data_IF_644734921722
#
_entry.id   IF_644734921722
#
_cell.length_a   1.000
_cell.length_b   1.000
_cell.length_c   1.000
_cell.angle_alpha   90.00
_cell.angle_beta   90.00
_cell.angle_gamma   90.00
#
_symmetry.space_group_name_H-M   'P 1'
#
loop_
_entity.id
_entity.type
_entity.pdbx_description
1 polymer ?
#
# COMPACT_ATOMS: atom_id res chain seq x y z
N UNK A 1 -20.50 22.89 27.39
CA UNK A 1 -19.74 24.52 26.40
C UNK A 1 -18.42 23.92 25.75
N UNK A 2 -18.97 23.97 24.46
CA UNK A 2 -19.71 23.08 23.24
C UNK A 2 -19.34 22.18 22.59
N UNK A 3 -19.84 20.62 22.35
CA UNK A 3 -19.33 20.33 21.43
C UNK A 3 -20.24 20.55 20.55
N UNK A 4 -19.45 20.48 19.08
CA UNK A 4 -21.03 20.59 17.85
C UNK A 4 -20.32 19.98 16.94
N UNK A 5 -20.78 18.46 17.29
CA UNK A 5 -20.89 17.39 15.52
C UNK A 5 -22.34 18.00 15.14
N UNK A 6 -21.15 18.08 13.82
CA UNK A 6 -21.84 18.27 12.36
C UNK A 6 -21.77 16.60 11.68
N UNK A 7 -23.11 16.25 11.37
CA UNK A 7 -23.63 15.11 10.71
C UNK A 7 -23.23 14.93 9.67
N UNK A 8 -22.21 13.80 8.60
CA UNK A 8 -22.80 13.30 8.00
C UNK A 8 -23.98 12.82 6.85
N UNK A 9 -23.95 13.58 5.88
CA UNK A 9 -25.10 13.88 4.80
C UNK A 9 -24.35 11.98 4.06
N UNK A 10 -24.28 10.95 4.25
CA UNK A 10 -24.23 10.04 2.81
C UNK A 10 -24.84 10.44 1.79
N UNK A 11 -24.44 10.23 0.66
CA UNK A 11 -24.95 10.11 -0.46
C UNK A 11 -24.92 8.51 -1.28
N UNK A 12 -26.06 7.90 -1.95
CA UNK A 12 -26.64 6.76 -2.11
C UNK A 12 -25.37 6.54 -3.51
N UNK A 13 -24.73 5.70 -3.34
CA UNK A 13 -23.87 4.71 -4.17
C UNK A 13 -24.86 3.93 -5.73
N UNK A 14 -23.72 4.77 -6.97
CA UNK A 14 -24.13 4.39 -8.29
C UNK A 14 -23.53 2.86 -9.08
N UNK A 15 -24.87 2.10 -8.43
CA UNK A 15 -23.91 0.47 -8.84
C UNK A 15 -23.94 0.77 -10.44
N UNK A 16 -22.65 0.61 -10.67
CA UNK A 16 -21.83 -0.22 -12.18
C UNK A 16 -21.91 -1.59 -12.20
N UNK A 17 -23.00 -1.79 -13.17
CA UNK A 17 -23.31 -3.40 -13.77
C UNK A 17 -22.08 -3.23 -14.71
N UNK A 18 -20.83 -4.51 -14.12
CA UNK A 18 -19.91 -5.06 -15.61
C UNK A 18 -21.16 -6.08 -15.89
N UNK A 19 -21.18 -5.46 -17.50
CA UNK A 19 -21.75 -7.60 -17.68
C UNK A 19 -20.11 -7.10 -18.69
N UNK A 20 -19.99 -8.91 -18.02
CA UNK A 20 -19.02 -9.73 -18.73
C UNK A 20 -19.46 -10.25 -20.02
N UNK A 21 -18.48 -10.31 -21.30
CA UNK A 21 -19.00 -11.10 -22.63
C UNK A 21 -17.85 -12.46 -22.67
N UNK A 22 -18.20 -13.55 -22.09
CA UNK A 22 -17.97 -14.73 -22.36
C UNK A 22 -17.97 -14.96 -23.97
N UNK A 23 -17.37 -15.16 -24.68
CA UNK A 23 -17.44 -15.97 -26.02
C UNK A 23 -17.70 -17.18 -25.94
N UNK A 24 -18.57 -17.98 -26.69
CA UNK A 24 -18.88 -19.53 -26.90
C UNK A 24 -17.95 -19.88 -27.89
N UNK A 25 -17.23 -20.71 -27.41
CA UNK A 25 -16.53 -21.68 -28.52
C UNK A 25 -16.93 -22.61 -29.58
N UNK A 26 -16.77 -22.67 -30.41
CA UNK A 26 -17.34 -23.53 -32.12
C UNK A 26 -16.12 -24.40 -32.27
N UNK A 27 -16.74 -26.01 -32.03
CA UNK A 27 -15.79 -26.98 -32.93
C UNK A 27 -15.91 -26.61 -34.40
N UNK A 28 -14.69 -27.16 -34.85
CA UNK A 28 -14.95 -27.76 -36.42
C UNK A 28 -15.76 -28.86 -37.04
N UNK A 29 -16.10 -28.88 -38.30
CA UNK A 29 -16.76 -29.63 -38.62
C UNK A 29 -16.27 -29.71 -40.59
N UNK A 30 -15.57 -30.91 -40.86
CA UNK A 30 -15.40 -31.31 -42.06
C UNK A 30 -16.10 -30.98 -43.75
N UNK A 31 -15.06 -30.96 -44.67
CA UNK A 31 -15.42 -30.87 -46.07
C UNK A 31 -16.56 -32.18 -46.43
N UNK A 32 -17.29 -31.57 -47.48
CA UNK A 32 -18.04 -31.79 -48.19
C UNK A 32 -17.61 -31.18 -49.57
N UNK A 33 -17.48 -31.72 -50.62
CA UNK A 33 -17.19 -32.04 -51.82
C UNK A 33 -18.59 -31.50 -52.12
N UNK A 34 -19.34 -30.62 -53.28
CA UNK A 34 -21.03 -30.43 -53.83
C UNK A 34 -20.64 -29.63 -55.34
N UNK A 35 -20.51 -30.61 -56.50
CA UNK A 35 -20.93 -29.44 -58.03
C UNK A 35 -21.27 -28.18 -58.30
N UNK A 36 -20.45 -27.74 -58.90
CA UNK A 36 -20.77 -26.97 -60.11
C UNK A 36 -21.94 -26.94 -60.46
N UNK A 37 -22.71 -25.70 -60.02
CA UNK A 37 -24.12 -25.63 -60.35
C UNK A 37 -23.48 -23.49 -61.20
N UNK A 38 -24.22 -23.81 -62.47
CA UNK A 38 -24.20 -22.31 -63.25
C UNK A 38 -25.25 -21.69 -62.97
N UNK A 39 -25.19 -20.50 -62.26
CA UNK A 39 -26.27 -19.12 -62.02
C UNK A 39 -26.06 -18.43 -62.48
N UNK A 40 -27.37 -18.16 -63.61
CA UNK A 40 -28.17 -17.15 -64.21
C UNK A 40 -28.04 -15.90 -63.57
N UNK A 41 -28.32 -14.35 -63.37
CA UNK A 41 -28.09 -13.18 -62.77
C UNK A 41 -29.54 -13.32 -62.16
N UNK A 42 -29.33 -12.78 -60.58
CA UNK A 42 -30.42 -12.45 -60.17
C UNK A 42 -31.30 -11.80 -60.51
N UNK A 43 -32.14 -11.83 -61.81
CA UNK A 43 -33.49 -11.34 -61.22
C UNK A 43 -34.21 -11.17 -59.83
N UNK A 44 -35.39 -10.27 -59.24
CA UNK A 44 -35.57 -11.01 -57.98
C UNK A 44 -36.32 -12.74 -57.84
N UNK A 45 -35.73 -13.53 -57.32
CA UNK A 45 -35.71 -14.53 -57.42
C UNK A 45 -36.79 -15.04 -56.71
N UNK A 46 -38.12 -14.83 -57.09
CA UNK A 46 -39.15 -15.30 -56.58
C UNK A 46 -39.32 -16.82 -56.67
N UNK A 47 -39.02 -17.41 -57.20
CA UNK A 47 -38.42 -18.88 -56.93
C UNK A 47 -37.57 -19.01 -55.97
N UNK A 48 -36.23 -17.98 -55.53
CA UNK A 48 -35.51 -18.24 -54.04
C UNK A 48 -36.41 -17.62 -52.84
N UNK A 49 -36.87 -16.79 -53.32
CA UNK A 49 -38.23 -15.85 -51.80
C UNK A 49 -39.61 -17.43 -51.76
N UNK A 50 -39.85 -17.77 -52.65
CA UNK A 50 -40.90 -18.55 -52.49
C UNK A 50 -40.38 -20.19 -52.39
N UNK A 51 -39.57 -20.60 -52.27
CA UNK A 51 -38.26 -22.04 -51.56
C UNK A 51 -37.80 -21.45 -50.28
N UNK A 52 -37.89 -20.30 -50.15
CA UNK A 52 -37.29 -19.46 -48.81
C UNK A 52 -38.34 -19.83 -47.43
N UNK A 53 -39.61 -19.57 -48.07
CA UNK A 53 -41.43 -19.07 -47.94
C UNK A 53 -41.48 -20.34 -47.87
N UNK A 54 -41.18 -21.69 -48.89
CA UNK A 54 -42.02 -22.66 -49.05
C UNK A 54 -43.44 -22.72 -49.56
N UNK A 55 -43.41 -21.63 -49.89
CA UNK A 55 -44.91 -20.99 -51.26
C UNK A 55 -45.71 -21.86 -52.15
N UNK A 56 -44.14 -22.37 -53.10
CA UNK A 56 -44.72 -23.11 -53.99
C UNK A 56 -45.23 -24.63 -53.45
N UNK A 57 -44.23 -25.01 -52.35
CA UNK A 57 -44.79 -26.08 -51.82
C UNK A 57 -46.16 -26.31 -51.04
N UNK A 58 -46.50 -25.24 -50.33
CA UNK A 58 -47.82 -24.75 -50.01
C UNK A 58 -48.43 -24.68 -51.12
N UNK A 59 -48.39 -24.10 -51.94
CA UNK A 59 -49.54 -24.45 -52.85
C UNK A 59 -49.80 -25.74 -53.30
N UNK A 60 -48.90 -26.59 -53.90
CA UNK A 60 -48.81 -28.10 -54.32
C UNK A 60 -49.37 -28.82 -53.12
N UNK A 61 -49.75 -28.55 -51.98
CA UNK A 61 -50.21 -29.44 -50.59
C UNK A 61 -51.64 -29.14 -50.73
N UNK A 62 -52.18 -30.39 -50.32
CA UNK A 62 -53.97 -30.63 -50.67
C UNK A 62 -54.21 -29.64 -49.57
N UNK A 63 -55.54 -29.88 -49.66
CA UNK A 63 -55.92 -28.46 -49.10
C UNK A 63 -56.33 -28.83 -47.57
N UNK A 64 -56.32 -30.11 -47.28
CA UNK A 64 -56.26 -30.63 -45.35
C UNK A 64 -54.84 -30.36 -45.02
N UNK A 65 -53.82 -30.24 -45.84
CA UNK A 65 -52.39 -30.09 -45.26
C UNK A 65 -52.27 -28.76 -45.06
N UNK A 66 -53.01 -28.02 -46.45
CA UNK A 66 -52.55 -26.44 -45.91
C UNK A 66 -52.90 -26.49 -44.78
N UNK A 67 -54.38 -26.36 -44.62
CA UNK A 67 -54.98 -26.17 -43.26
C UNK A 67 -54.43 -27.02 -41.85
N UNK A 68 -53.57 -27.71 -42.03
CA UNK A 68 -52.86 -28.59 -40.69
C UNK A 68 -51.77 -27.36 -41.21
N UNK A 69 -51.00 -27.39 -41.73
CA UNK A 69 -49.99 -26.54 -41.72
C UNK A 69 -49.97 -24.99 -41.67
N UNK A 70 -50.99 -24.35 -41.65
CA UNK A 70 -51.64 -22.87 -41.46
C UNK A 70 -52.06 -22.88 -39.97
N UNK A 71 -52.74 -24.28 -39.63
CA UNK A 71 -53.33 -24.46 -37.92
C UNK A 71 -51.75 -24.69 -36.72
N UNK A 72 -50.50 -25.19 -37.54
CA UNK A 72 -49.29 -25.60 -36.89
C UNK A 72 -48.36 -24.07 -37.00
N UNK A 73 -48.94 -23.37 -37.91
CA UNK A 73 -48.32 -21.53 -37.88
C UNK A 73 -48.44 -21.33 -36.45
N UNK A 74 -47.16 -20.88 -35.61
CA UNK A 74 -47.98 -20.20 -34.12
C UNK A 74 -47.88 -18.50 -34.78
N UNK A 75 -48.36 -17.89 -34.30
CA UNK A 75 -48.84 -16.51 -34.84
C UNK A 75 -47.32 -15.34 -34.24
N UNK A 76 -46.81 -16.22 -33.60
CA UNK A 76 -45.47 -15.68 -32.79
C UNK A 76 -44.38 -15.85 -33.56
N UNK A 77 -44.31 -17.12 -34.52
CA UNK A 77 -43.35 -17.37 -35.15
C UNK A 77 -43.39 -16.91 -37.01
N UNK A 78 -45.00 -16.61 -37.45
CA UNK A 78 -44.89 -15.00 -38.22
C UNK A 78 -44.63 -13.66 -37.87
N UNK A 79 -44.50 -13.22 -36.83
CA UNK A 79 -44.15 -11.87 -36.12
C UNK A 79 -43.23 -11.85 -35.79
N UNK A 80 -42.34 -12.86 -35.54
CA UNK A 80 -40.74 -13.10 -35.65
C UNK A 80 -40.04 -13.34 -36.88
N UNK A 81 -41.09 -13.44 -37.68
CA UNK A 81 -40.34 -13.58 -39.13
C UNK A 81 -40.58 -12.14 -39.53
N UNK A 82 -41.16 -11.71 -39.74
CA UNK A 82 -41.51 -10.35 -40.29
C UNK A 82 -41.00 -9.41 -39.54
N UNK A 83 -40.60 -9.73 -38.60
CA UNK A 83 -39.77 -8.29 -37.84
C UNK A 83 -38.56 -8.79 -37.68
N UNK A 84 -37.91 -10.11 -38.01
CA UNK A 84 -36.60 -10.22 -38.38
C UNK A 84 -36.72 -9.32 -40.33
N UNK A 85 -37.35 -10.06 -41.29
CA UNK A 85 -37.68 -9.35 -42.61
C UNK A 85 -36.98 -7.63 -42.52
N UNK A 86 -38.20 -6.61 -41.20
CA UNK A 86 -38.02 -5.11 -41.31
C UNK A 86 -36.41 -5.53 -40.55
N UNK A 87 -35.73 -6.15 -40.10
CA UNK A 87 -34.63 -5.46 -39.45
C UNK A 87 -33.56 -6.06 -40.46
N UNK A 88 -33.50 -7.05 -41.19
CA UNK A 88 -33.16 -7.41 -42.89
C UNK A 88 -33.09 -5.60 -43.43
N UNK A 89 -34.24 -5.48 -44.00
CA UNK A 89 -34.85 -4.29 -44.60
C UNK A 89 -34.61 -3.32 -44.38
N UNK A 90 -34.18 -2.43 -42.86
CA UNK A 90 -33.26 -1.34 -42.45
C UNK A 90 -31.85 -1.25 -42.36
N UNK A 91 -31.34 -2.59 -42.20
CA UNK A 91 -29.86 -2.74 -42.76
C UNK A 91 -29.54 -2.79 -43.58
N UNK A 92 -30.23 -3.46 -44.83
CA UNK A 92 -29.63 -3.00 -46.30
C UNK A 92 -30.36 -1.73 -46.65
N UNK A 93 -31.83 -1.05 -46.20
CA UNK A 93 -31.43 0.63 -46.27
C UNK A 93 -30.23 1.01 -45.57
N UNK A 94 -30.06 1.71 -44.44
CA UNK A 94 -28.56 2.11 -43.78
C UNK A 94 -27.31 1.47 -44.97
N UNK A 95 -27.12 0.55 -45.16
CA UNK A 95 -26.03 -0.43 -45.95
C UNK A 95 -25.80 1.13 -47.32
N UNK A 96 -27.00 0.61 -48.02
CA UNK A 96 -27.61 1.57 -49.26
C UNK A 96 -27.27 2.72 -49.02
N UNK A 97 -27.60 3.43 -48.06
CA UNK A 97 -27.30 4.99 -47.79
C UNK A 97 -26.20 5.34 -47.33
N UNK A 98 -25.01 4.93 -46.70
CA UNK A 98 -23.61 4.76 -46.31
C UNK A 98 -23.23 4.28 -47.80
N UNK A 99 -23.34 3.84 -48.05
CA UNK A 99 -22.44 3.44 -50.26
C UNK A 99 -22.81 4.57 -51.15
N UNK A 100 -23.87 5.19 -50.93
CA UNK A 100 -24.63 6.21 -51.74
C UNK A 100 -23.82 7.52 -51.22
N UNK A 101 -23.66 7.78 -49.72
CA UNK A 101 -23.32 9.22 -49.21
C UNK A 101 -21.34 9.13 -49.51
N UNK A 102 -21.31 7.56 -49.27
CA UNK A 102 -19.39 7.46 -49.57
C UNK A 102 -19.39 7.69 -51.13
N UNK A 103 -20.07 7.19 -51.99
CA UNK A 103 -19.43 7.58 -53.44
C UNK A 103 -19.77 8.97 -53.93
N UNK A 104 -21.04 9.31 -53.11
CA UNK A 104 -21.16 11.10 -53.74
C UNK A 104 -19.96 11.97 -53.46
N UNK A 105 -19.58 11.56 -52.15
CA UNK A 105 -18.19 12.36 -51.40
C UNK A 105 -16.88 11.92 -52.25
N UNK A 106 -16.70 10.78 -52.59
CA UNK A 106 -15.33 10.06 -53.12
C UNK A 106 -15.42 9.82 -54.64
N UNK A 107 -16.31 9.32 -55.43
CA UNK A 107 -16.41 8.84 -56.73
C UNK A 107 -17.95 9.35 -57.41
N UNK A 108 -18.33 10.54 -57.62
CA UNK A 108 -19.58 10.97 -57.51
C UNK A 108 -20.10 9.87 -59.05
N UNK A 109 -19.11 9.96 -60.23
CA UNK A 109 -18.94 8.96 -61.57
C UNK A 109 -19.78 7.46 -61.55
N UNK A 110 -19.42 6.98 -60.46
CA UNK A 110 -19.98 5.59 -60.23
C UNK A 110 -21.44 5.83 -59.51
N UNK A 111 -21.59 6.66 -59.46
CA UNK A 111 -23.32 6.49 -59.34
C UNK A 111 -24.37 6.94 -60.54
N UNK A 112 -23.43 7.49 -61.57
CA UNK A 112 -24.19 8.23 -62.66
C UNK A 112 -25.20 6.61 -63.33
N UNK A 113 -24.34 5.44 -63.39
CA UNK A 113 -25.29 4.31 -63.66
C UNK A 113 -26.30 4.07 -63.20
N UNK A 114 -25.80 3.97 -61.62
CA UNK A 114 -27.09 3.45 -61.03
C UNK A 114 -28.67 4.79 -60.73
N UNK A 115 -28.37 6.07 -60.99
CA UNK A 115 -29.47 7.17 -61.29
C UNK A 115 -30.10 6.95 -62.44
N UNK A 116 -29.22 6.52 -63.81
CA UNK A 116 -29.77 6.18 -64.61
C UNK A 116 -30.54 5.35 -64.95
N UNK A 117 -30.25 4.14 -64.03
CA UNK A 117 -31.34 2.70 -64.24
C UNK A 117 -32.49 2.75 -63.46
N UNK A 118 -32.30 3.42 -62.35
CA UNK A 118 -33.45 4.00 -61.30
C UNK A 118 -34.48 4.65 -62.21
N UNK A 119 -34.00 5.75 -63.06
CA UNK A 119 -34.83 6.27 -64.00
C UNK A 119 -35.24 5.63 -65.32
N UNK A 120 -34.67 4.43 -65.69
CA UNK A 120 -35.28 3.72 -66.47
C UNK A 120 -36.41 2.82 -66.26
N UNK A 121 -35.82 1.76 -64.70
CA UNK A 121 -36.93 1.08 -64.27
C UNK A 121 -37.83 1.83 -63.36
N UNK A 122 -37.96 3.06 -63.48
CA UNK A 122 -39.36 4.05 -62.73
C UNK A 122 -39.57 4.43 -63.81
N UNK A 123 -39.60 4.48 -65.16
CA UNK A 123 -39.86 4.55 -66.68
C UNK A 123 -41.05 3.76 -66.99
N UNK A 124 -40.34 2.56 -67.16
CA UNK A 124 -40.80 0.84 -67.19
C UNK A 124 -41.60 0.47 -66.24
N UNK A 125 -41.95 1.04 -64.59
CA UNK A 125 -42.95 0.55 -64.18
C UNK A 125 -44.39 1.91 -64.29
N UNK A 126 -44.13 3.17 -64.61
CA UNK A 126 -45.00 3.89 -65.31
C UNK A 126 -45.40 3.46 -66.36
N UNK A 127 -44.86 3.34 -67.46
CA UNK A 127 -45.27 2.65 -68.87
C UNK A 127 -46.12 1.52 -68.49
N UNK A 128 -45.83 0.49 -67.51
CA UNK A 128 -46.44 -0.79 -67.41
C UNK A 128 -48.25 -0.32 -67.09
N UNK A 129 -47.98 0.49 -66.40
CA UNK A 129 -49.34 1.49 -65.91
C UNK A 129 -50.35 1.83 -66.77
N UNK A 130 -49.54 2.40 -67.89
CA UNK A 130 -50.39 2.86 -69.15
C UNK A 130 -51.40 1.59 -70.13
N UNK A 131 -50.27 1.05 -70.15
CA UNK A 131 -50.62 -0.44 -71.03
C UNK A 131 -52.57 -1.29 -70.98
N UNK A 132 -53.52 -0.48 -70.23
CA UNK A 132 -54.27 -1.24 -69.88
C UNK A 132 -55.64 -0.09 -70.72
N UNK A 133 -55.28 0.90 -71.37
CA UNK A 133 -56.06 1.59 -71.95
C UNK A 133 -55.84 1.39 -73.76
N UNK A 134 -56.13 0.48 -74.35
CA UNK A 134 -56.18 0.38 -76.05
C UNK A 134 -57.73 0.93 -76.46
N UNK A 135 -58.39 2.31 -76.43
CA UNK A 135 -59.23 2.72 -77.49
C UNK A 135 -59.13 4.03 -78.77
N UNK A 136 -58.46 3.85 -79.46
CA UNK A 136 -59.26 4.69 -80.93
C UNK A 136 -58.34 6.26 -80.69
N UNK A 137 -57.63 6.24 -81.55
CA UNK A 137 -57.64 6.97 -83.16
C UNK A 137 -56.40 8.34 -82.99
N UNK A 138 -55.88 8.51 -84.35
CA UNK A 138 -54.77 9.23 -84.58
C UNK A 138 -54.69 10.99 -84.70
N UNK A 139 -53.41 11.01 -85.07
CA UNK A 139 -52.48 12.26 -85.68
C UNK A 139 -52.68 13.43 -85.38
N UNK A 140 -51.53 14.32 -85.03
CA UNK A 140 -50.94 14.92 -86.04
C UNK A 140 -49.53 15.38 -85.19
N UNK A 141 -49.11 15.44 -86.02
CA UNK A 141 -47.73 16.08 -86.66
C UNK A 141 -46.78 17.36 -85.60
N UNK A 142 -45.00 16.96 -86.37
CA UNK A 142 -44.47 18.46 -85.66
C UNK A 142 -43.99 17.98 -84.31
N UNK A 143 -42.34 18.75 -84.35
CA UNK A 143 -41.58 18.71 -84.96
C UNK A 143 -39.90 19.33 -84.20
N UNK A 144 -38.72 19.10 -84.11
CA UNK A 144 -37.77 19.78 -83.95
C UNK A 144 -37.51 19.87 -82.11
N UNK A 145 -36.13 19.80 -81.84
CA UNK A 145 -34.81 20.31 -82.61
C UNK A 145 -33.46 19.86 -81.59
N UNK A 146 -32.73 19.12 -81.60
CA UNK A 146 -31.50 19.36 -81.39
C UNK A 146 -30.78 19.18 -80.12
N UNK A 147 -29.93 18.41 -79.55
CA UNK A 147 -28.79 18.95 -79.28
C UNK A 147 -27.78 17.91 -78.81
N UNK A 148 -27.12 16.30 -78.73
CA UNK A 148 -26.33 15.62 -78.46
C UNK A 148 -24.84 15.95 -79.14
N UNK A 149 -23.96 16.12 -77.94
CA UNK A 149 -22.29 16.19 -78.76
C UNK A 149 -22.31 14.94 -78.74
N UNK A 150 -21.77 14.71 -79.50
CA UNK A 150 -20.61 13.23 -80.08
C UNK A 150 -19.29 13.67 -79.90
N UNK A 151 -18.43 12.82 -79.09
CA UNK A 151 -17.02 12.89 -79.51
C UNK A 151 -16.60 11.19 -79.73
N UNK A 152 -16.42 11.45 -81.04
CA UNK A 152 -16.04 10.26 -81.54
C UNK A 152 -14.19 10.05 -81.05
N UNK A 153 -13.40 9.47 -80.76
CA UNK A 153 -11.84 8.90 -81.12
C UNK A 153 -12.29 7.38 -81.17
N UNK A 154 -11.84 7.22 -82.46
CA UNK A 154 -11.35 5.97 -83.15
C UNK A 154 -9.82 5.25 -82.69
N UNK A 155 -9.89 4.12 -82.96
CA UNK A 155 -8.52 3.00 -83.14
C UNK A 155 -8.41 2.47 -82.38
N UNK A 156 -8.37 0.71 -82.72
CA UNK A 156 -8.34 -0.10 -84.18
C UNK A 156 -7.59 -1.16 -84.03
N UNK A 157 -8.26 -2.46 -84.88
CA UNK A 157 -7.79 -3.76 -84.55
C UNK A 157 -8.47 -4.48 -85.06
N UNK A 158 -9.26 -5.57 -86.00
CA UNK A 158 -9.70 -6.22 -86.15
C UNK A 158 -8.95 -7.94 -85.74
N UNK A 159 -9.26 -8.71 -84.83
CA UNK A 159 -9.32 -10.17 -85.16
C UNK A 159 -9.85 -10.75 -84.01
N UNK A 160 -10.73 -12.21 -84.71
CA UNK A 160 -10.53 -12.89 -83.44
C UNK A 160 -11.02 -13.65 -82.19
N UNK A 161 -11.99 -13.28 -81.20
CA UNK A 161 -12.24 -13.67 -79.86
C UNK A 161 -13.60 -12.84 -79.45
N UNK A 162 -14.64 -13.35 -79.78
CA UNK A 162 -16.02 -13.61 -78.91
C UNK A 162 -15.75 -13.76 -77.50
N UNK A 163 -15.15 -12.86 -76.86
CA UNK A 163 -15.08 -12.30 -75.23
C UNK A 163 -16.35 -11.43 -75.12
N UNK A 164 -17.49 -11.86 -74.90
CA UNK A 164 -17.85 -11.36 -73.95
C UNK A 164 -17.71 -10.12 -73.31
N UNK A 165 -17.83 -8.40 -73.44
CA UNK A 165 -17.27 -7.95 -72.32
C UNK A 165 -18.04 -7.90 -71.12
N UNK A 166 -17.99 -9.04 -70.64
CA UNK A 166 -18.47 -9.46 -68.72
C UNK A 166 -18.85 -7.76 -68.32
N UNK A 167 -19.98 -7.10 -67.72
CA UNK A 167 -20.14 -6.07 -67.21
C UNK A 167 -19.09 -6.34 -66.32
N UNK A 168 -18.36 -5.56 -65.95
CA UNK A 168 -17.18 -5.40 -64.85
C UNK A 168 -18.00 -5.36 -63.75
N UNK A 169 -18.44 -6.35 -62.68
CA UNK A 169 -19.12 -6.49 -61.85
C UNK A 169 -18.35 -5.89 -60.20
N UNK A 170 -18.91 -4.53 -60.70
CA UNK A 170 -17.99 -3.52 -58.87
C UNK A 170 -18.87 -4.08 -57.91
N UNK A 171 -18.74 -5.75 -57.44
CA UNK A 171 -19.08 -5.91 -56.49
C UNK A 171 -18.07 -5.45 -55.29
N UNK A 172 -18.29 -4.52 -54.36
CA UNK A 172 -17.05 -4.21 -53.54
C UNK A 172 -16.81 -5.67 -52.35
N UNK A 173 -15.65 -5.99 -51.88
CA UNK A 173 -15.39 -7.08 -51.48
C UNK A 173 -16.06 -6.85 -49.90
N UNK A 174 -16.55 -7.83 -49.84
CA UNK A 174 -17.22 -7.48 -47.91
C UNK A 174 -15.49 -6.60 -47.14
N UNK A 175 -14.76 -6.91 -47.20
CA UNK A 175 -13.86 -6.20 -46.60
C UNK A 175 -13.29 -5.25 -47.07
N UNK A 176 -13.68 -4.51 -48.48
CA UNK A 176 -13.80 -3.28 -48.45
C UNK A 176 -14.83 -2.78 -48.51
N UNK A 177 -15.98 -3.07 -48.54
CA UNK A 177 -17.27 -2.34 -47.66
C UNK A 177 -17.17 -2.42 -45.73
N UNK A 178 -16.32 -3.50 -45.15
CA UNK A 178 -16.52 -3.04 -43.77
C UNK A 178 -15.34 -1.72 -43.88
N UNK A 179 -14.16 -1.88 -44.22
CA UNK A 179 -13.16 -0.74 -43.94
C UNK A 179 -14.09 0.27 -44.97
N UNK A 180 -15.09 0.15 -45.56
CA UNK A 180 -15.59 2.17 -45.99
C UNK A 180 -16.52 2.08 -44.59
N UNK A 181 -17.08 1.06 -43.75
CA UNK A 181 -18.19 1.32 -42.98
C UNK A 181 -17.14 2.14 -42.09
N UNK A 182 -16.05 1.30 -41.46
CA UNK A 182 -15.22 1.49 -40.20
C UNK A 182 -14.96 3.69 -40.74
N UNK A 183 -14.13 3.55 -42.09
CA UNK A 183 -13.81 4.91 -42.34
C UNK A 183 -14.78 6.13 -42.16
N UNK A 184 -15.98 5.27 -42.41
CA UNK A 184 -17.33 6.45 -42.13
C UNK A 184 -17.70 6.40 -40.57
N UNK A 185 -17.74 5.62 -39.84
CA UNK A 185 -17.76 5.55 -38.20
C UNK A 185 -16.98 6.42 -37.52
N UNK A 186 -15.42 6.01 -38.07
CA UNK A 186 -14.29 6.91 -37.40
C UNK A 186 -14.52 8.28 -37.90
N UNK A 187 -15.15 8.66 -39.57
CA UNK A 187 -15.39 10.28 -39.47
C UNK A 187 -16.13 11.07 -38.75
N UNK A 188 -17.39 9.83 -38.51
CA UNK A 188 -18.65 10.42 -37.90
C UNK A 188 -18.28 10.70 -36.52
N UNK A 189 -17.23 9.46 -35.80
CA UNK A 189 -17.27 9.69 -34.27
C UNK A 189 -16.88 11.01 -34.03
N UNK A 190 -15.55 11.25 -35.01
CA UNK A 190 -14.19 12.00 -35.30
C UNK A 190 -15.39 13.80 -35.06
N UNK A 191 -16.69 13.70 -36.34
CA UNK A 191 -17.26 15.28 -36.15
C UNK A 191 -17.95 15.30 -34.69
N UNK A 192 -18.29 14.30 -34.57
CA UNK A 192 -19.61 14.39 -33.33
C UNK A 192 -18.35 14.74 -31.97
N UNK A 193 -17.20 14.47 -31.85
CA UNK A 193 -15.97 15.33 -31.19
C UNK A 193 -15.91 16.67 -31.03
N UNK A 194 -15.81 17.19 -32.25
CA UNK A 194 -14.94 18.35 -32.70
C UNK A 194 -16.51 18.59 -32.51
N UNK A 195 -17.59 18.67 -32.97
CA UNK A 195 -18.93 19.41 -32.24
C UNK A 195 -18.92 19.41 -30.74
N UNK A 196 -19.20 18.22 -29.84
CA UNK A 196 -19.29 18.24 -29.04
C UNK A 196 -17.62 19.50 -28.15
N UNK A 197 -16.93 19.32 -28.82
CA UNK A 197 -16.02 20.37 -28.25
C UNK A 197 -16.02 21.99 -28.20
N UNK A 198 -16.65 22.02 -29.73
CA UNK A 198 -17.17 23.43 -30.03
C UNK A 198 -17.83 24.08 -29.67
N UNK A 199 -19.35 23.24 -29.14
CA UNK A 199 -20.49 23.52 -28.34
C UNK A 199 -19.93 23.62 -26.66
N UNK A 200 -18.68 22.94 -25.88
CA UNK A 200 -18.11 23.08 -25.18
C UNK A 200 -17.54 24.21 -24.67
N UNK A 201 -16.93 24.89 -25.50
CA UNK A 201 -16.49 25.97 -25.41
C UNK A 201 -17.91 27.57 -25.76
N UNK A 202 -18.88 27.16 -26.52
CA UNK A 202 -19.76 28.43 -26.40
C UNK A 202 -20.73 28.23 -25.39
N UNK A 203 -20.67 26.94 -24.28
CA UNK A 203 -21.40 27.33 -23.52
C UNK A 203 -20.73 27.46 -22.28
N UNK A 204 -19.38 27.46 -22.51
CA UNK A 204 -18.48 28.52 -21.18
C UNK A 204 -18.52 29.63 -21.50
N UNK A 205 -18.54 30.35 -23.24
CA UNK A 205 -18.94 31.93 -23.53
C UNK A 205 -19.92 32.06 -23.09
N UNK A 206 -20.85 31.62 -23.06
CA UNK A 206 -22.44 31.88 -22.77
C UNK A 206 -22.55 32.36 -21.27
N UNK A 207 -21.70 31.28 -20.74
CA UNK A 207 -21.89 31.16 -19.16
C UNK A 207 -21.24 32.62 -18.64
N UNK A 208 -19.91 32.84 -19.37
CA UNK A 208 -19.55 34.06 -18.71
C UNK A 208 -20.09 35.07 -19.38
N UNK A 209 -20.74 35.55 -20.08
CA UNK A 209 -21.51 36.13 -20.37
C UNK A 209 -22.86 36.24 -19.30
N UNK A 210 -23.25 35.46 -19.76
CA UNK A 210 -24.58 35.60 -18.56
C UNK A 210 -23.95 36.09 -16.99
N UNK A 211 -22.64 35.61 -16.53
CA UNK A 211 -22.45 35.86 -15.43
C UNK A 211 -21.44 37.69 -15.44
N UNK A 212 -21.23 38.24 -16.69
CA UNK A 212 -21.10 39.28 -16.61
C UNK A 212 -22.49 40.21 -16.87
N UNK A 213 -23.60 39.92 -17.04
CA UNK A 213 -24.56 40.56 -16.99
C UNK A 213 -25.28 40.53 -15.65
N UNK A 214 -25.31 39.81 -15.31
CA UNK A 214 -25.28 39.23 -13.54
C UNK A 214 -24.41 40.41 -12.70
N UNK A 215 -23.41 40.66 -13.50
CA UNK A 215 -22.76 41.63 -12.19
C UNK A 215 -22.91 42.48 -12.54
N UNK A 216 -23.12 43.58 -13.79
CA UNK A 216 -23.71 44.29 -14.28
C UNK A 216 -25.14 44.90 -13.82
N UNK A 217 -25.57 43.98 -13.82
CA UNK A 217 -27.28 43.85 -13.12
C UNK A 217 -26.86 44.89 -11.81
N UNK A 218 -26.49 43.96 -11.01
CA UNK A 218 -26.53 43.71 -9.33
C UNK A 218 -25.44 45.27 -9.49
N UNK A 219 -24.43 45.48 -10.13
CA UNK A 219 -23.69 47.14 -10.10
C UNK A 219 -24.64 48.21 -10.34
N UNK A 220 -25.63 47.91 -11.62
CA UNK A 220 -26.82 49.29 -11.78
C UNK A 220 -27.60 49.47 -10.66
N UNK A 221 -28.04 48.04 -9.92
CA UNK A 221 -29.06 48.55 -9.04
C UNK A 221 -28.18 48.84 -7.42
N UNK A 222 -27.29 48.60 -7.00
CA UNK A 222 -26.67 49.11 -6.05
C UNK A 222 -26.34 50.59 -6.53
N UNK A 223 -25.45 51.09 -7.82
CA UNK A 223 -25.62 51.95 -8.00
C UNK A 223 -27.10 53.68 -8.12
N UNK A 224 -27.90 52.71 -8.11
CA UNK A 224 -29.24 53.33 -8.18
C UNK A 224 -29.63 53.59 -7.11
N UNK A 225 -29.72 52.20 -5.96
CA UNK A 225 -29.72 52.82 -4.65
C UNK A 225 -28.86 53.80 -4.27
N UNK A 226 -27.66 53.60 -4.46
CA UNK A 226 -26.38 55.00 -3.59
C UNK A 226 -27.11 56.29 -4.05
N UNK A 227 -27.30 56.03 -5.97
CA UNK A 227 -27.71 57.63 -5.89
C UNK A 227 -28.66 58.36 -5.34
N UNK A 228 -30.32 57.04 -4.98
CA UNK A 228 -31.15 57.48 -3.75
C UNK A 228 -30.79 57.64 -3.03
N UNK A 229 -29.89 57.46 -2.08
CA UNK A 229 -29.53 57.88 -0.66
C UNK A 229 -28.47 58.61 -0.84
N UNK A 230 -27.93 59.66 -1.81
CA UNK A 230 -26.90 60.62 -2.10
C UNK A 230 -27.76 61.30 -2.41
N UNK A 231 -29.07 61.45 -2.85
CA UNK A 231 -30.13 62.55 -3.38
C UNK A 231 -31.46 62.74 -2.98
N UNK A 232 -32.16 61.86 -2.40
CA UNK A 232 -33.03 61.50 -2.09
C UNK A 232 -33.31 60.81 -0.59
N UNK A 233 -32.29 60.85 0.32
CA UNK A 233 -32.34 60.01 1.59
C UNK A 233 -33.36 60.97 2.20
N UNK A 234 -33.34 62.07 2.47
CA UNK A 234 -34.18 62.27 3.85
C UNK A 234 -35.36 63.85 2.99
N UNK A 235 -36.07 63.89 3.46
CA UNK A 235 -37.06 65.47 3.05
C UNK A 235 -36.06 66.87 2.98
N UNK A 236 -34.96 66.99 3.87
CA UNK A 236 -34.01 67.82 3.53
C UNK A 236 -33.57 67.85 2.28
N UNK A 237 -33.16 66.65 1.66
CA UNK A 237 -32.45 66.33 0.25
C UNK A 237 -33.16 67.07 -0.81
N UNK A 238 -34.54 66.64 -0.40
CA UNK A 238 -35.72 67.16 -1.74
C UNK A 238 -35.57 68.47 -1.75
N UNK A 239 -35.87 69.05 -0.52
CA UNK A 239 -35.78 70.67 -0.73
C UNK A 239 -35.08 71.19 -1.23
N UNK A 240 -33.37 70.38 -0.76
CA UNK A 240 -32.78 71.13 -1.26
C UNK A 240 -32.40 70.69 -2.80
N UNK A 241 -32.69 70.02 -3.40
CA UNK A 241 -33.15 69.94 -4.83
C UNK A 241 -33.52 70.72 -5.68
N UNK A 242 -34.76 70.84 -5.10
CA UNK A 242 -35.69 72.26 -5.68
C UNK A 242 -35.84 73.80 -5.55
N UNK A 243 -34.95 74.02 -4.43
CA UNK A 243 -34.13 75.62 -3.86
C UNK A 243 -32.94 75.70 -4.53
N UNK A 244 -31.73 74.28 -4.92
CA UNK A 244 -30.49 74.59 -5.33
C UNK A 244 -30.50 75.31 -6.35
N UNK A 245 -29.22 75.93 -6.96
CA UNK A 245 -28.75 76.36 -8.24
C UNK A 245 -28.27 75.13 -8.99
N UNK A 246 -28.10 75.38 -10.03
CA UNK A 246 -27.88 74.53 -11.08
C UNK A 246 -26.32 74.37 -10.73
N UNK A 247 -25.55 74.85 -10.07
CA UNK A 247 -24.00 75.25 -9.77
C UNK A 247 -23.80 74.32 -8.86
N UNK A 248 -25.08 74.32 -7.74
CA UNK A 248 -25.11 73.71 -6.74
C UNK A 248 -25.07 72.14 -6.79
N UNK A 249 -26.11 71.76 -7.84
CA UNK A 249 -26.69 70.35 -8.18
C UNK A 249 -25.49 69.66 -8.96
N UNK A 250 -24.82 70.46 -10.27
CA UNK A 250 -23.29 70.02 -10.57
C UNK A 250 -22.29 69.66 -9.52
N UNK A 251 -22.26 70.07 -8.48
CA UNK A 251 -20.82 70.05 -7.47
C UNK A 251 -21.57 68.52 -6.84
N UNK A 252 -23.09 68.74 -6.54
CA UNK A 252 -23.31 67.40 -5.58
C UNK A 252 -23.18 66.30 -6.73
N UNK A 253 -23.36 65.80 -8.08
CA UNK A 253 -23.30 65.19 -9.38
C UNK A 253 -21.95 64.95 -9.43
N UNK A 254 -20.71 65.70 -9.28
CA UNK A 254 -19.09 65.70 -9.70
C UNK A 254 -18.98 64.94 -8.16
N UNK A 255 -19.48 64.95 -6.71
CA UNK A 255 -18.75 64.26 -5.91
C UNK A 255 -19.78 62.96 -6.08
N UNK A 256 -20.46 62.63 -6.33
CA UNK A 256 -21.56 61.36 -6.62
C UNK A 256 -19.92 60.46 -7.33
N UNK A 257 -20.42 61.04 -8.77
CA UNK A 257 -19.45 60.65 -9.87
C UNK A 257 -18.04 60.37 -9.66
N UNK A 258 -17.38 60.92 -8.80
CA UNK A 258 -16.65 60.78 -8.20
C UNK A 258 -15.73 59.79 -7.19
N UNK A 259 -16.59 60.01 -6.11
CA UNK A 259 -16.97 58.64 -5.24
C UNK A 259 -17.28 57.62 -5.96
N UNK A 260 -18.21 57.35 -7.02
CA UNK A 260 -18.33 55.85 -7.85
C UNK A 260 -17.28 55.58 -8.74
N UNK A 261 -16.95 56.35 -9.21
CA UNK A 261 -15.62 56.50 -9.91
C UNK A 261 -14.50 55.56 -9.49
N UNK A 262 -14.05 56.20 -7.91
CA UNK A 262 -12.98 55.27 -6.66
C UNK A 262 -13.57 53.87 -6.28
N UNK A 263 -14.75 54.00 -6.15
CA UNK A 263 -15.22 52.70 -5.54
C UNK A 263 -15.53 51.35 -6.65
N UNK A 264 -15.71 51.97 -7.91
CA UNK A 264 -15.19 50.93 -9.04
C UNK A 264 -13.63 50.88 -9.60
N UNK A 265 -13.30 51.82 -9.49
CA UNK A 265 -11.64 51.57 -9.40
C UNK A 265 -10.92 50.40 -8.34
N UNK A 266 -11.59 50.64 -6.97
CA UNK A 266 -11.18 49.66 -5.76
C UNK A 266 -11.94 48.16 -6.08
N UNK A 267 -12.86 48.08 -6.88
CA UNK A 267 -13.62 46.93 -7.16
C UNK A 267 -12.95 46.15 -8.37
N UNK A 268 -12.44 47.25 -9.47
CA UNK A 268 -11.85 46.32 -10.16
C UNK A 268 -10.35 45.92 -9.63
N UNK A 269 -9.56 46.73 -8.69
CA UNK A 269 -8.84 46.58 -8.35
C UNK A 269 -8.43 44.86 -7.30
N UNK A 270 -9.61 44.56 -6.95
CA UNK A 270 -10.28 43.31 -5.80
C UNK A 270 -10.49 42.17 -6.45
N UNK A 271 -11.15 42.73 -7.84
CA UNK A 271 -11.21 41.39 -9.11
C UNK A 271 -10.34 41.15 -9.75
N UNK A 272 -8.89 41.81 -10.19
CA UNK A 272 -7.71 41.71 -10.54
C UNK A 272 -7.10 40.67 -9.33
N UNK A 273 -7.17 40.89 -8.46
CA UNK A 273 -6.66 40.31 -6.94
C UNK A 273 -7.01 38.91 -7.22
N UNK A 274 -8.73 38.70 -7.37
CA UNK A 274 -8.70 37.37 -7.52
C UNK A 274 -8.64 36.28 -8.36
N UNK A 275 -8.66 37.43 -9.60
CA UNK A 275 -7.97 36.39 -10.75
C UNK A 275 -6.88 35.83 -10.74
N UNK A 276 -5.26 36.49 -10.44
CA UNK A 276 -3.93 36.09 -10.28
C UNK A 276 -4.53 35.25 -9.14
N UNK A 277 -5.21 35.30 -8.06
CA UNK A 277 -5.23 33.81 -7.07
C UNK A 277 -5.88 32.66 -7.56
N UNK A 278 -6.65 33.06 -8.44
CA UNK A 278 -7.44 31.97 -9.00
C UNK A 278 -6.68 31.29 -9.77
N UNK A 279 -5.83 32.18 -10.88
CA UNK A 279 -5.03 31.69 -11.84
C UNK A 279 -3.86 30.73 -11.46
N UNK A 280 -3.11 30.97 -9.82
CA UNK A 280 -1.78 30.49 -8.92
C UNK A 280 -2.74 29.48 -8.85
N UNK A 281 -3.88 29.25 -8.12
CA UNK A 281 -4.79 28.21 -7.85
C UNK A 281 -5.31 26.77 -8.60
N UNK A 282 -5.43 27.43 -10.01
CA UNK A 282 -5.09 26.74 -11.07
C UNK A 282 -4.17 26.11 -11.36
N UNK A 283 -3.19 26.69 -11.62
CA UNK A 283 -1.89 26.26 -11.98
C UNK A 283 -1.33 25.29 -11.61
N UNK A 284 -1.45 25.30 -9.88
CA UNK A 284 -1.06 24.12 -9.04
C UNK A 284 -1.83 23.02 -9.02
N UNK A 285 -3.05 23.24 -8.71
CA UNK A 285 -3.77 22.12 -9.54
C UNK A 285 -3.38 21.23 -10.78
N UNK A 286 -3.18 21.87 -11.34
CA UNK A 286 -2.62 21.35 -12.97
C UNK A 286 -1.65 20.58 -12.68
N UNK A 287 -0.41 21.46 -12.00
CA UNK A 287 0.90 20.88 -11.18
C UNK A 287 0.76 19.72 -10.26
N UNK A 288 -0.20 19.66 -9.57
CA UNK A 288 -0.96 17.94 -8.91
C UNK A 288 -1.30 16.99 -9.80
N UNK A 289 -1.81 17.39 -10.27
CA UNK A 289 -2.91 16.36 -11.59
C UNK A 289 -1.54 15.80 -11.89
N UNK A 290 -0.60 16.54 -12.64
CA UNK A 290 0.58 15.83 -13.30
C UNK A 290 1.27 15.13 -12.85
N UNK A 291 1.84 15.24 -11.72
CA UNK A 291 2.72 15.25 -10.44
C UNK A 291 1.98 13.56 -10.07
N UNK A 292 0.45 13.67 -9.85
CA UNK A 292 0.11 12.43 -9.89
C UNK A 292 -0.35 11.64 -11.15
N UNK A 293 -0.21 12.15 -12.05
CA UNK A 293 -0.06 11.08 -13.75
C UNK A 293 1.20 10.76 -13.31
N UNK A 294 2.07 11.18 -13.18
CA UNK A 294 3.18 10.74 -13.32
C UNK A 294 3.88 9.53 -12.17
N UNK A 295 3.29 10.45 -11.02
CA UNK A 295 3.27 8.97 -10.23
C UNK A 295 2.54 7.68 -10.41
N UNK A 296 0.91 7.79 -10.75
CA UNK A 296 0.23 6.84 -10.98
C UNK A 296 0.73 6.21 -12.21
N UNK A 297 1.43 6.95 -12.99
CA UNK A 297 2.11 6.00 -14.41
C UNK A 297 3.15 5.03 -14.09
N UNK A 298 3.63 5.32 -13.25
CA UNK A 298 5.16 4.96 -12.38
C UNK A 298 4.73 4.03 -11.41
N UNK A 299 3.52 3.34 -10.88
CA UNK A 299 3.50 3.22 -9.70
C UNK A 299 2.07 2.11 -10.25
N UNK A 300 2.45 0.87 -10.32
CA UNK A 300 1.20 0.15 -10.75
C UNK A 300 0.73 -0.34 -9.40
N UNK A 301 -0.26 -1.50 -9.62
CA UNK A 301 -0.52 -2.13 -8.59
C UNK A 301 -0.02 -2.99 -7.56
N UNK A 302 0.72 -3.69 -8.68
CA UNK A 302 1.69 -5.12 -8.94
C UNK A 302 2.96 -4.52 -8.10
N UNK A 303 3.58 -2.85 -8.07
CA UNK A 303 4.82 -2.42 -7.41
C UNK A 303 4.40 -2.75 -5.78
N UNK A 304 3.25 -1.77 -5.46
CA UNK A 304 2.74 -2.13 -4.37
C UNK A 304 3.20 -3.55 -3.50
N UNK A 305 2.38 -4.33 -4.36
CA UNK A 305 2.21 -5.51 -4.19
C UNK A 305 3.72 -6.12 -4.06
N UNK A 306 4.54 -6.12 -4.51
CA UNK A 306 6.13 -6.18 -4.63
C UNK A 306 6.75 -5.71 -3.39
N UNK A 307 6.07 -4.17 -2.77
CA UNK A 307 6.42 -3.82 -1.87
C UNK A 307 6.14 -4.57 -0.77
N UNK A 308 5.33 -4.66 -0.73
CA UNK A 308 4.09 -5.50 0.33
C UNK A 308 4.96 -7.02 0.51
N UNK A 309 5.49 -7.88 -0.42
CA UNK A 309 5.94 -8.75 -0.36
C UNK A 309 7.36 -8.49 0.13
N UNK A 310 7.99 -7.60 -0.42
CA UNK A 310 9.16 -7.20 0.45
C UNK A 310 9.54 -6.90 1.20
N UNK A 311 8.36 -6.26 1.71
CA UNK A 311 8.29 -5.61 3.17
C UNK A 311 8.47 -6.79 4.47
N UNK A 312 7.12 -8.23 3.41
CA UNK A 312 7.14 -9.15 4.49
C UNK A 312 7.74 -10.06 5.12
N UNK A 313 9.03 -10.15 3.34
CA UNK A 313 10.72 -11.30 3.50
C UNK A 313 11.28 -10.34 4.79
N UNK A 314 11.25 -8.80 4.70
CA UNK A 314 12.17 -8.40 5.15
C UNK A 314 12.06 -8.82 7.34
N UNK A 315 10.30 -8.45 7.29
CA UNK A 315 10.34 -8.94 8.89
C UNK A 315 10.12 -10.46 9.43
N UNK A 316 9.85 -11.09 8.18
CA UNK A 316 10.18 -12.85 8.51
C UNK A 316 11.82 -12.70 8.87
N UNK A 317 13.02 -12.49 8.17
CA UNK A 317 14.22 -12.47 8.32
C UNK A 317 14.78 -12.06 9.41
N UNK A 318 13.67 -10.67 10.02
CA UNK A 318 14.25 -9.77 11.38
C UNK A 318 13.40 -10.77 12.65
N UNK A 319 12.68 -11.55 12.44
CA UNK A 319 12.02 -12.46 13.42
C UNK A 319 12.92 -13.49 13.62
N UNK A 320 13.42 -13.76 12.35
CA UNK A 320 14.16 -15.20 12.63
C UNK A 320 15.58 -14.90 13.41
N UNK A 321 16.23 -13.60 12.53
CA UNK A 321 17.35 -13.36 13.57
C UNK A 321 17.03 -12.87 14.88
N UNK A 322 16.24 -12.01 15.29
CA UNK A 322 15.49 -11.65 16.92
C UNK A 322 15.43 -13.16 17.55
N UNK A 323 14.81 -13.99 16.65
CA UNK A 323 15.01 -15.37 17.35
C UNK A 323 16.02 -15.96 17.67
N UNK A 324 17.38 -16.47 17.29
CA UNK A 324 18.58 -16.55 16.98
C UNK A 324 19.55 -16.13 18.19
N UNK A 325 19.21 -14.78 17.83
CA UNK A 325 20.10 -13.68 19.04
C UNK A 325 19.04 -14.10 20.38
N UNK A 326 17.74 -13.99 20.66
CA UNK A 326 17.60 -14.73 21.84
C UNK A 326 17.93 -16.13 22.41
N UNK A 327 18.11 -17.19 21.38
CA UNK A 327 18.32 -18.63 21.70
C UNK A 327 20.04 -18.08 21.89
N UNK A 328 20.63 -17.20 21.44
CA UNK A 328 22.19 -17.00 21.73
C UNK A 328 22.73 -16.44 23.17
N UNK A 329 21.38 -15.46 23.20
CA UNK A 329 21.39 -14.68 24.36
C UNK A 329 21.11 -16.02 26.16
N UNK A 330 20.19 -16.21 25.71
CA UNK A 330 19.99 -17.25 26.66
C UNK A 330 21.06 -18.76 26.67
N UNK A 331 22.13 -19.01 25.96
CA UNK A 331 22.54 -19.90 26.15
C UNK A 331 24.15 -19.11 26.42
N UNK A 332 24.65 -17.77 26.34
CA UNK A 332 25.66 -17.44 26.80
C UNK A 332 25.27 -16.90 28.61
N UNK A 333 24.17 -16.48 28.65
CA UNK A 333 23.26 -16.48 30.12
C UNK A 333 23.84 -17.44 30.82
N UNK A 334 23.19 -18.79 30.51
CA UNK A 334 23.66 -20.10 31.10
C UNK A 334 25.08 -20.46 31.54
N UNK A 335 25.67 -20.38 29.86
CA UNK A 335 27.13 -20.61 30.32
C UNK A 335 27.62 -19.54 31.47
N UNK A 336 27.35 -18.36 31.49
CA UNK A 336 27.91 -17.42 32.51
C UNK A 336 27.49 -17.62 34.21
N UNK A 337 26.47 -17.95 34.32
CA UNK A 337 25.99 -18.51 35.63
C UNK A 337 26.72 -19.67 36.25
N UNK A 338 27.07 -20.97 34.80
CA UNK A 338 27.55 -21.82 35.23
C UNK A 338 28.84 -21.80 35.54
N UNK A 339 29.65 -20.63 35.00
CA UNK A 339 31.01 -20.34 35.19
C UNK A 339 31.35 -19.97 36.70
N UNK A 340 30.02 -18.94 37.21
CA UNK A 340 29.94 -18.02 38.28
C UNK A 340 29.62 -19.43 39.39
N UNK A 341 29.02 -20.45 39.47
CA UNK A 341 28.88 -21.44 40.01
C UNK A 341 30.52 -22.67 40.39
N UNK A 342 30.40 -22.87 39.15
CA UNK A 342 32.23 -23.23 39.11
C UNK A 342 33.06 -22.71 39.97
N UNK A 343 33.46 -21.21 39.47
CA UNK A 343 34.30 -20.14 40.38
C UNK A 343 34.17 -20.04 42.14
N UNK A 344 32.84 -20.14 42.37
CA UNK A 344 32.48 -20.08 43.72
C UNK A 344 32.46 -21.00 44.07
N UNK A 345 32.21 -22.54 43.69
CA UNK A 345 32.91 -23.97 43.95
C UNK A 345 34.45 -23.90 43.92
N UNK A 346 35.15 -23.26 43.11
CA UNK A 346 36.43 -23.01 43.48
C UNK A 346 37.19 -22.12 44.42
N UNK A 347 36.67 -21.21 44.93
CA UNK A 347 36.79 -20.46 45.75
C UNK A 347 36.44 -21.12 47.60
N UNK A 348 35.62 -21.85 47.23
CA UNK A 348 34.99 -22.79 48.83
C UNK A 348 35.86 -23.58 48.72
N UNK A 349 36.54 -24.49 47.50
CA UNK A 349 37.90 -25.27 47.50
C UNK A 349 38.92 -24.69 48.05
N UNK A 350 39.69 -23.50 47.48
CA UNK A 350 40.53 -22.80 47.73
C UNK A 350 40.88 -22.52 49.47
N UNK A 351 39.37 -22.03 50.28
CA UNK A 351 39.24 -21.67 51.35
C UNK A 351 39.42 -22.87 52.47
N UNK A 352 38.73 -23.90 51.85
CA UNK A 352 38.95 -25.32 52.46
C UNK A 352 40.72 -26.23 52.68
N UNK A 353 40.79 -25.87 51.29
CA UNK A 353 42.69 -26.06 51.61
C UNK A 353 43.32 -25.01 51.98
N UNK A 354 43.20 -24.35 52.30
CA UNK A 354 43.87 -22.99 53.54
C UNK A 354 43.69 -23.35 54.61
N UNK A 355 42.41 -23.45 55.01
CA UNK A 355 41.80 -24.12 56.43
C UNK A 355 42.93 -25.37 56.88
N UNK A 356 42.58 -26.62 56.17
CA UNK A 356 43.49 -27.95 55.96
C UNK A 356 45.04 -27.78 56.43
N UNK A 357 45.87 -26.66 55.53
CA UNK A 357 47.12 -26.16 55.81
C UNK A 357 47.39 -25.64 56.67
N UNK A 358 46.58 -24.48 57.56
CA UNK A 358 46.69 -24.06 58.56
C UNK A 358 46.61 -24.62 59.52
N UNK A 359 45.53 -26.18 59.83
CA UNK A 359 45.67 -27.40 60.87
C UNK A 359 46.48 -27.66 60.79
N UNK A 360 47.15 -28.50 59.71
CA UNK A 360 48.56 -29.28 59.39
C UNK A 360 49.56 -28.31 60.11
N UNK A 361 49.62 -27.02 59.73
CA UNK A 361 51.38 -26.38 60.40
C UNK A 361 50.91 -26.22 61.80
N UNK A 362 49.51 -26.01 62.25
CA UNK A 362 49.23 -26.26 63.75
C UNK A 362 49.97 -27.71 64.66
N UNK A 363 49.30 -28.69 63.66
CA UNK A 363 49.52 -30.15 64.42
C UNK A 363 50.68 -30.42 64.14
N UNK A 364 51.43 -30.04 62.79
CA UNK A 364 53.17 -30.08 63.03
C UNK A 364 53.93 -29.35 63.87
N UNK A 365 53.22 -28.15 64.41
CA UNK A 365 54.24 -27.81 65.48
C UNK A 365 53.43 -27.79 67.39
N UNK A 366 52.37 -28.92 67.69
CA UNK A 366 52.38 -29.18 68.54
C UNK A 366 53.36 -30.18 68.61
N UNK A 367 53.30 -31.62 67.10
CA UNK A 367 54.42 -32.45 67.30
C UNK A 367 55.64 -31.98 67.47
N UNK A 368 56.20 -31.24 67.31
CA UNK A 368 57.73 -30.52 67.46
C UNK A 368 57.75 -30.02 68.79
N UNK A 369 56.29 -30.01 69.41
CA UNK A 369 56.39 -29.46 71.03
C UNK A 369 56.63 -30.68 71.73
N UNK A 370 55.74 -31.84 71.11
CA UNK A 370 56.05 -33.04 71.94
C UNK A 370 56.79 -34.32 72.15
N UNK A 371 57.72 -33.69 70.93
CA UNK A 371 59.06 -34.26 70.35
C UNK A 371 60.09 -34.02 71.57
N UNK A 372 59.82 -32.40 72.21
CA UNK A 372 60.99 -32.01 72.47
C UNK A 372 60.13 -32.22 73.90
N UNK A 373 59.60 -32.73 74.93
CA UNK A 373 58.91 -32.79 75.76
C UNK A 373 58.90 -33.78 76.03
N UNK A 374 59.06 -35.13 75.21
CA UNK A 374 59.59 -36.78 75.14
C UNK A 374 60.87 -36.51 75.44
N UNK A 375 61.25 -35.85 74.70
CA UNK A 375 63.27 -35.68 75.18
C UNK A 375 64.01 -35.20 76.36
N UNK A 376 62.90 -34.56 77.01
CA UNK A 376 62.95 -33.87 77.92
C UNK A 376 62.79 -34.89 79.61
N UNK A 377 61.81 -35.72 78.65
CA UNK A 377 61.12 -36.94 79.83
C UNK A 377 62.06 -37.91 80.13
N UNK A 378 62.43 -38.38 79.06
CA UNK A 378 63.92 -39.13 78.48
C UNK A 378 64.99 -39.34 79.05
N UNK A 379 65.73 -37.51 79.15
CA UNK A 379 66.59 -37.29 79.58
C UNK A 379 66.67 -37.27 81.33
N UNK A 380 65.64 -37.14 81.96
CA UNK A 380 64.82 -37.11 83.25
C UNK A 380 65.10 -38.31 83.81
N UNK A 381 64.12 -38.97 83.30
CA UNK A 381 63.97 -40.95 83.21
C UNK A 381 65.67 -41.47 83.36
N UNK A 382 66.23 -41.28 82.36
CA UNK A 382 67.61 -41.08 82.79
C UNK A 382 68.63 -40.92 83.65
N UNK A 383 68.78 -39.50 84.52
CA UNK A 383 69.04 -39.56 85.91
C UNK A 383 68.34 -40.32 86.77
N UNK A 384 67.15 -40.36 86.57
CA UNK A 384 66.27 -41.12 87.43
C UNK A 384 66.82 -42.60 87.85
N UNK A 385 67.48 -42.96 86.96
CA UNK A 385 67.83 -44.85 86.67
C UNK A 385 69.47 -44.53 87.25
N UNK A 386 70.16 -43.68 86.82
CA UNK A 386 71.11 -43.77 87.40
C UNK A 386 70.81 -43.07 89.22
N UNK A 387 70.18 -42.02 89.83
CA UNK A 387 69.59 -42.41 91.23
C UNK A 387 69.78 -43.34 91.95
N UNK A 388 68.44 -44.29 91.12
CA UNK A 388 68.02 -45.37 91.33
C UNK A 388 69.02 -46.54 91.59
N UNK A 389 69.68 -46.34 90.52
CA UNK A 389 71.44 -47.57 90.39
C UNK A 389 72.15 -47.27 91.82
N UNK A 390 72.25 -45.78 92.03
CA UNK A 390 73.11 -45.33 93.04
C UNK A 390 72.75 -45.98 94.89
N UNK A 391 71.05 -45.73 94.46
CA UNK A 391 70.23 -46.14 95.91
C UNK A 391 70.67 -47.31 95.90
N UNK A 392 70.33 -48.44 95.09
CA UNK A 392 70.02 -49.92 95.10
C UNK A 392 71.90 -50.55 95.39
N UNK A 393 72.76 -49.60 95.30
CA UNK A 393 74.15 -49.78 95.35
C UNK A 393 74.31 -49.33 97.21
N UNK A 394 73.60 -48.34 97.21
CA UNK A 394 73.44 -47.89 98.96
C UNK A 394 72.81 -49.20 99.49
N UNK A 395 72.34 -49.75 99.30
CA UNK A 395 71.13 -50.54 99.69
C UNK A 395 71.82 -52.03 99.73
N UNK A 396 72.79 -52.46 99.04
CA UNK A 396 73.39 -53.55 98.84
C UNK A 396 74.30 -53.20 99.52
N UNK A 397 75.03 -51.81 99.94
CA UNK A 397 76.39 -51.71 100.72
C UNK A 397 75.67 -51.44 101.85
N UNK A 398 74.52 -51.42 101.93
CA UNK A 398 73.92 -51.14 104.08
C UNK A 398 74.18 -52.38 104.69
N UNK A 399 75.28 -52.59 105.55
CA UNK A 399 75.18 -53.59 106.47
C UNK A 399 74.70 -53.16 107.38
N UNK A 400 73.58 -53.53 108.05
CA UNK A 400 72.73 -53.36 109.11
C UNK A 400 73.72 -53.91 110.45
N UNK A 401 73.97 -52.77 111.25
CA UNK A 401 74.82 -52.30 112.26
C UNK A 401 74.38 -53.53 112.80
N UNK A 402 75.41 -54.32 113.78
CA UNK A 402 75.24 -55.48 114.89
C UNK A 402 74.58 -55.23 116.02
N UNK A 403 73.71 -55.24 116.54
CA UNK A 403 72.84 -54.66 118.22
C UNK A 403 74.19 -54.48 118.89
N UNK A 404 75.55 -54.91 118.93
CA UNK A 404 76.55 -54.26 119.87
C UNK A 404 76.93 -53.36 119.40
N UNK A 405 77.48 -53.03 118.16
CA UNK A 405 77.92 -51.90 117.52
C UNK A 405 76.71 -50.55 118.41
N UNK A 406 75.47 -50.49 117.40
CA UNK A 406 74.39 -49.67 118.15
C UNK A 406 74.63 -49.81 119.62
N UNK A 407 74.73 -50.55 120.39
CA UNK A 407 74.93 -50.19 121.67
C UNK A 407 76.21 -49.69 122.10
N UNK A 408 77.22 -50.25 121.73
CA UNK A 408 78.88 -48.69 121.49
C UNK A 408 78.51 -47.45 121.04
N UNK A 409 77.79 -47.28 119.86
CA UNK A 409 78.09 -45.79 119.08
C UNK A 409 76.58 -45.15 120.35
N UNK A 410 75.83 -45.96 120.89
CA UNK A 410 74.99 -45.15 121.47
C UNK A 410 75.39 -44.68 122.97
N UNK A 411 76.27 -45.64 123.72
CA UNK A 411 76.98 -45.32 124.43
C UNK A 411 77.87 -43.91 124.36
N UNK A 412 78.87 -43.92 123.18
CA UNK A 412 79.20 -43.19 122.80
C UNK A 412 78.67 -42.24 122.82
N UNK A 413 77.81 -41.70 122.16
CA UNK A 413 76.77 -40.31 122.15
C UNK A 413 76.32 -39.80 122.88
N UNK A 414 75.87 -41.02 123.88
CA UNK A 414 75.16 -40.61 125.43
C UNK A 414 76.52 -39.84 126.16
N UNK A 415 77.72 -41.11 126.18
CA UNK A 415 78.72 -39.62 126.62
C UNK A 415 79.16 -38.27 126.06
N UNK A 416 79.44 -38.24 124.68
CA UNK A 416 79.52 -37.06 124.09
C UNK A 416 78.42 -35.75 124.35
N UNK A 417 77.35 -36.51 124.48
CA UNK A 417 76.37 -35.73 125.09
C UNK A 417 76.16 -35.01 126.42
N UNK A 418 77.03 -35.77 127.30
CA UNK A 418 77.24 -35.30 128.63
C UNK A 418 78.11 -34.56 128.78
N UNK A 419 78.94 -34.51 128.05
CA UNK A 419 80.49 -33.56 127.54
C UNK A 419 79.88 -32.56 126.76
N UNK A 420 79.02 -32.27 126.07
CA UNK A 420 78.45 -31.46 125.64
C UNK A 420 77.63 -30.51 126.49
N UNK A 421 76.79 -31.26 127.36
CA UNK A 421 76.46 -30.39 128.18
C UNK A 421 77.05 -30.25 129.03
N UNK A 422 78.26 -30.39 129.69
CA UNK A 422 79.16 -29.89 130.43
C UNK A 422 80.37 -28.80 130.27
N UNK A 423 80.62 -28.78 128.73
CA UNK A 423 81.16 -27.77 127.76
C UNK A 423 80.50 -26.82 127.62
N UNK A 424 78.79 -26.38 127.77
CA UNK A 424 77.91 -25.85 127.17
C UNK A 424 78.03 -24.55 128.77
N UNK A 425 77.69 -25.90 129.56
CA UNK A 425 77.62 -25.45 131.07
C UNK A 425 78.95 -24.49 131.40
N UNK A 426 80.13 -24.67 131.20
CA UNK A 426 81.55 -24.30 131.28
C UNK A 426 81.36 -23.26 130.19
N UNK A 427 80.84 -22.78 129.05
CA UNK A 427 80.69 -21.72 128.16
C UNK A 427 79.92 -20.63 129.25
N UNK A 428 78.26 -21.23 129.21
CA UNK A 428 77.43 -20.40 130.08
C UNK A 428 78.36 -19.13 131.20
N UNK A 429 79.36 -19.92 131.94
CA UNK A 429 80.05 -19.58 133.12
C UNK A 429 80.92 -18.67 132.64
N UNK A 430 81.55 -19.13 131.74
CA UNK A 430 82.15 -18.34 130.99
C UNK A 430 82.03 -16.55 130.38
N UNK A 431 80.93 -16.55 129.88
CA UNK A 431 79.87 -16.12 129.43
C UNK A 431 79.06 -14.85 129.92
N UNK A 432 79.24 -15.65 131.61
CA UNK A 432 78.41 -14.84 132.67
C UNK A 432 79.61 -13.91 132.99
N UNK A 433 81.39 -14.33 133.04
CA UNK A 433 82.26 -13.69 133.90
C UNK A 433 82.33 -12.69 132.94
N UNK A 434 82.50 -12.83 131.41
CA UNK A 434 83.05 -11.81 130.18
C UNK A 434 82.06 -10.70 130.09
N UNK A 435 80.56 -11.41 130.42
CA UNK A 435 79.62 -10.05 130.56
C UNK A 435 79.68 -9.38 131.49
N UNK A 436 80.10 -9.82 132.43
CA UNK A 436 80.36 -9.07 134.27
C UNK A 436 81.35 -7.99 133.98
N UNK A 437 82.36 -8.56 133.59
CA UNK A 437 83.68 -7.27 132.93
C UNK A 437 82.92 -6.47 132.09
N UNK A 438 82.91 -6.78 130.70
CA UNK A 438 81.97 -5.93 129.77
C UNK A 438 80.76 -5.09 130.65
N UNK A 439 80.20 -5.25 131.11
CA UNK A 439 78.99 -4.41 131.77
C UNK A 439 80.21 -3.56 133.03
N UNK A 440 81.46 -4.10 133.60
CA UNK A 440 81.92 -2.66 133.94
C UNK A 440 82.92 -2.41 133.60
N UNK A 441 83.28 -2.60 132.18
CA UNK A 441 83.83 -1.98 131.21
C UNK A 441 83.25 -0.73 130.64
N UNK A 442 81.62 -1.21 130.53
CA UNK A 442 80.51 0.20 129.79
C UNK A 442 80.37 1.16 130.38
N UNK A 443 80.31 1.27 131.69
CA UNK A 443 80.56 2.12 133.30
C UNK A 443 81.48 2.74 133.92
N UNK A 444 82.59 3.15 132.91
CA UNK A 444 83.41 3.72 133.43
C UNK A 444 84.46 4.57 132.87
N UNK A 445 83.93 4.62 131.48
CA UNK A 445 84.04 5.61 130.63
C UNK A 445 82.39 6.10 131.05
N UNK A 446 82.07 7.55 131.44
CA UNK A 446 81.75 8.36 129.96
C UNK A 446 80.57 8.12 129.55
#
# INVERSE_FOLDING_TARGET
MDAASMSERSLPAYSQSQRSFTKPYMPGGSSQKLQEIVEEPPDLDMTAIAYKFFLDDFHRLSEEDRRMRLAGLDGIEMLRTIEQIQAEMATFKLENHIMVEFLEKNDPKLLVGLRQRRTSVMKKTQSKRNLGNESMAPSSRQSMSKRSISASIYMGGSAAGDRTRRPIEHKLNYKAKAELAEKCAAEVEKRVTDIERNAMVEVKQLRAKIEELRYRSEETIETERNFVLHFLRDDKDVQFLESATERQIERKLRKFTANWFKNARALLGTMRLTIVSLQETCQQHRADLITKADLSGILTAVDFEKLIIKRTELINELEEKNTHMAGLKGVTGKTSLAMTEEKQAMMNLETEMRNVLNRTEEITRNIVKLEKEVAIVQANNAKDYVVLGELRAQLDEYEAPSVTEYIEKKEEAISLEKEEKMLQRKIYILNMKLNNVMRRYRLRDE
#
